data_IF_328808744857
#
_entry.id   IF_328808744857
#
_cell.length_a   1.000
_cell.length_b   1.000
_cell.length_c   1.000
_cell.angle_alpha   90.00
_cell.angle_beta   90.00
_cell.angle_gamma   90.00
#
_symmetry.space_group_name_H-M   'P 1'
#
loop_
_entity.id
_entity.type
_entity.pdbx_description
1 polymer ?
#
# COMPACT_ATOMS: atom_id res chain seq x y z
N UNK A 1 22.96 -60.46 50.88
CA UNK A 1 21.86 -60.26 50.65
C UNK A 1 21.76 -58.51 50.89
N UNK A 2 21.91 -58.23 49.33
CA UNK A 2 21.87 -56.66 48.68
C UNK A 2 21.19 -56.69 47.40
N UNK A 3 19.81 -57.51 47.00
CA UNK A 3 19.35 -57.37 46.02
C UNK A 3 18.49 -56.52 45.54
N UNK A 4 17.87 -55.69 46.42
CA UNK A 4 16.26 -55.13 46.42
C UNK A 4 16.64 -53.82 46.60
N UNK A 5 17.62 -53.38 47.38
CA UNK A 5 18.19 -51.49 47.27
C UNK A 5 18.66 -51.11 46.25
N UNK A 6 19.71 -51.96 45.60
CA UNK A 6 20.32 -51.90 44.09
C UNK A 6 19.70 -51.40 42.89
N UNK A 7 18.42 -52.47 43.14
CA UNK A 7 17.87 -52.51 42.17
C UNK A 7 16.72 -51.41 42.12
N UNK A 8 16.31 -50.59 43.00
CA UNK A 8 14.97 -49.49 43.06
C UNK A 8 16.08 -48.61 42.76
N UNK A 9 17.39 -48.69 43.19
CA UNK A 9 18.54 -47.45 42.94
C UNK A 9 18.95 -47.69 41.13
N UNK A 10 18.94 -48.24 40.56
CA UNK A 10 18.51 -48.38 39.17
C UNK A 10 17.95 -48.16 37.90
N UNK A 11 16.22 -48.38 39.06
CA UNK A 11 15.65 -48.01 38.46
C UNK A 11 15.27 -46.85 38.06
N UNK A 12 15.62 -46.03 39.45
CA UNK A 12 15.05 -45.13 39.79
C UNK A 12 16.08 -44.12 38.80
N UNK A 13 17.12 -44.56 38.50
CA UNK A 13 18.01 -43.50 37.59
C UNK A 13 17.70 -43.85 36.10
N UNK A 14 17.21 -44.86 35.78
CA UNK A 14 16.78 -44.91 34.23
C UNK A 14 15.64 -44.01 33.93
N UNK A 15 14.47 -44.08 34.97
CA UNK A 15 13.65 -43.29 35.01
C UNK A 15 14.37 -41.71 34.88
N UNK A 16 14.97 -41.37 35.68
CA UNK A 16 15.63 -39.81 35.44
C UNK A 16 16.44 -39.64 34.28
N UNK A 17 17.04 -40.47 33.46
CA UNK A 17 17.61 -40.81 32.44
C UNK A 17 16.14 -40.95 31.11
N UNK A 18 15.67 -41.04 31.18
CA UNK A 18 13.82 -40.90 30.15
C UNK A 18 13.58 -39.69 30.37
N UNK A 19 13.77 -39.09 31.37
CA UNK A 19 12.54 -37.66 31.71
C UNK A 19 13.74 -36.64 31.20
N UNK A 20 15.14 -37.03 31.71
CA UNK A 20 16.09 -35.72 30.68
C UNK A 20 15.78 -36.09 29.56
N UNK A 21 16.20 -37.18 28.59
CA UNK A 21 15.70 -37.33 27.15
C UNK A 21 14.32 -36.79 26.59
N UNK A 22 13.07 -36.78 27.53
CA UNK A 22 12.07 -36.68 26.95
C UNK A 22 11.70 -35.20 26.86
N UNK A 23 12.22 -34.31 28.37
CA UNK A 23 12.40 -32.80 28.45
C UNK A 23 13.10 -32.10 27.55
N UNK A 24 14.38 -32.50 27.03
CA UNK A 24 15.38 -32.25 25.82
C UNK A 24 14.63 -32.47 24.16
N UNK A 25 13.94 -33.53 24.42
CA UNK A 25 13.14 -33.78 23.32
C UNK A 25 12.13 -32.90 23.40
N UNK A 26 11.20 -32.62 24.04
CA UNK A 26 9.96 -31.53 24.11
C UNK A 26 10.93 -29.39 23.30
N UNK A 27 12.02 -29.33 24.89
CA UNK A 27 12.40 -28.24 24.60
C UNK A 27 13.08 -28.42 22.55
N UNK A 28 13.48 -29.14 22.01
CA UNK A 28 14.14 -28.81 20.38
C UNK A 28 12.60 -28.63 19.62
N UNK A 29 11.68 -29.40 20.38
CA UNK A 29 10.30 -29.42 19.50
C UNK A 29 9.60 -28.04 19.33
N UNK A 30 10.08 -27.14 21.01
CA UNK A 30 9.28 -26.04 21.53
C UNK A 30 10.02 -24.93 20.64
N UNK A 31 11.10 -24.64 20.68
CA UNK A 31 12.63 -24.05 19.79
C UNK A 31 12.00 -24.40 18.57
N UNK A 32 11.79 -25.15 17.91
CA UNK A 32 11.72 -25.20 16.25
C UNK A 32 10.28 -24.59 15.88
N UNK A 33 9.12 -24.91 17.08
CA UNK A 33 7.91 -24.49 16.89
C UNK A 33 7.56 -22.87 17.00
N UNK A 34 8.34 -22.12 17.91
CA UNK A 34 9.04 -20.63 18.04
C UNK A 34 9.36 -20.30 16.76
N UNK A 35 10.67 -21.06 16.00
CA UNK A 35 11.27 -20.38 15.03
C UNK A 35 10.25 -20.53 13.50
N UNK A 36 9.55 -21.01 13.49
CA UNK A 36 8.30 -21.78 12.54
C UNK A 36 7.17 -20.53 12.62
N UNK A 37 6.79 -20.22 13.90
CA UNK A 37 5.78 -19.09 14.14
C UNK A 37 6.37 -17.88 13.70
N UNK A 38 7.90 -17.20 14.40
CA UNK A 38 8.70 -16.10 13.70
C UNK A 38 8.83 -15.93 12.59
N UNK A 39 9.41 -17.15 11.97
CA UNK A 39 9.12 -17.34 9.93
C UNK A 39 7.70 -16.81 9.59
N UNK A 40 6.48 -17.27 10.03
CA UNK A 40 5.44 -17.73 9.65
C UNK A 40 4.29 -15.43 9.80
N UNK A 41 5.06 -15.23 11.07
CA UNK A 41 4.82 -13.80 11.21
C UNK A 41 5.34 -12.74 10.29
N UNK A 42 7.12 -12.76 10.13
CA UNK A 42 7.20 -11.98 9.10
C UNK A 42 6.55 -12.10 7.94
N UNK A 43 6.46 -13.46 7.41
CA UNK A 43 5.82 -13.61 5.86
C UNK A 43 4.77 -12.96 6.12
N UNK A 44 3.22 -13.07 6.58
CA UNK A 44 2.52 -12.28 7.28
C UNK A 44 2.47 -11.20 7.05
N UNK A 45 3.57 -10.40 7.98
CA UNK A 45 3.49 -9.25 7.71
C UNK A 45 4.00 -8.40 6.24
N UNK A 46 4.83 -9.42 5.69
CA UNK A 46 5.07 -8.86 4.44
C UNK A 46 4.05 -8.76 3.38
N UNK A 47 3.25 -10.09 3.29
CA UNK A 47 1.84 -9.85 2.81
C UNK A 47 0.95 -9.00 3.06
N UNK A 48 0.70 -8.25 4.49
CA UNK A 48 -0.06 -7.34 4.53
C UNK A 48 0.05 -6.07 3.73
N UNK A 49 1.52 -6.14 4.29
CA UNK A 49 2.06 -4.65 3.67
C UNK A 49 2.12 -4.21 1.83
N UNK A 50 2.22 -6.04 1.48
CA UNK A 50 1.95 -6.14 -0.41
C UNK A 50 0.47 -5.75 -0.05
N UNK A 51 -0.48 -6.31 0.40
CA UNK A 51 -1.89 -6.08 -0.30
C UNK A 51 -2.23 -4.58 0.26
N UNK A 52 -1.49 -3.77 1.19
CA UNK A 52 -1.84 -2.81 1.39
C UNK A 52 -1.27 -1.89 0.25
N UNK A 53 -0.52 -2.00 -0.13
CA UNK A 53 0.19 -1.06 -1.04
C UNK A 53 -1.08 -1.61 -2.35
N UNK A 54 -1.48 -2.78 -3.00
CA UNK A 54 -1.98 -3.40 -3.84
C UNK A 54 -3.40 -2.53 -3.60
N UNK A 55 -3.97 -2.22 -2.45
CA UNK A 55 -5.21 -1.51 -2.26
C UNK A 55 -4.67 -0.03 -2.24
N UNK A 56 -3.86 0.83 -2.17
CA UNK A 56 -3.50 1.95 -2.63
C UNK A 56 -3.29 2.19 -3.85
N UNK A 57 -2.77 1.12 -4.42
CA UNK A 57 -2.73 1.04 -5.99
C UNK A 57 -3.77 1.02 -7.01
N UNK A 58 -4.79 0.33 -6.70
CA UNK A 58 -6.59 0.55 -6.89
C UNK A 58 -7.04 1.45 -6.81
N UNK A 59 -7.32 1.82 -5.50
CA UNK A 59 -7.83 3.53 -5.15
C UNK A 59 -7.36 4.28 -5.95
N UNK A 60 -6.41 4.71 -6.09
CA UNK A 60 -5.37 5.42 -7.26
C UNK A 60 -6.20 5.47 -8.96
N UNK A 61 -6.18 3.96 -9.33
CA UNK A 61 -6.73 3.70 -10.61
C UNK A 61 -8.51 3.88 -10.93
N UNK A 62 -8.76 4.01 -9.49
CA UNK A 62 -10.25 4.26 -9.17
C UNK A 62 -10.38 5.63 -8.92
N UNK A 63 -9.55 6.19 -8.98
CA UNK A 63 -9.79 7.76 -8.72
C UNK A 63 -10.20 8.36 -10.42
N UNK A 64 -11.35 9.45 -10.52
CA UNK A 64 -11.28 9.52 -11.90
C UNK A 64 -10.56 10.27 -12.48
N UNK A 65 -10.38 9.45 -14.15
CA UNK A 65 -9.38 10.12 -14.62
C UNK A 65 -9.73 11.98 -14.71
N UNK A 66 -8.31 12.58 -14.06
CA UNK A 66 -8.57 13.78 -15.02
C UNK A 66 -9.19 14.37 -16.06
N UNK A 67 -9.91 15.44 -16.32
CA UNK A 67 -10.57 15.35 -17.53
C UNK A 67 -10.02 16.44 -18.09
N UNK A 68 -9.19 15.85 -18.99
CA UNK A 68 -8.25 17.19 -19.98
C UNK A 68 -9.01 18.25 -20.62
N UNK A 69 -8.83 19.76 -20.50
CA UNK A 69 -10.05 20.22 -21.42
C UNK A 69 -8.69 21.58 -21.99
N UNK A 70 -9.10 21.69 -23.22
CA UNK A 70 -8.33 23.27 -23.80
C UNK A 70 -9.22 24.77 -23.25
N UNK A 71 -8.79 25.57 -22.95
CA UNK A 71 -8.84 26.82 -22.56
C UNK A 71 -9.26 27.50 -23.63
N UNK A 72 -10.91 27.92 -24.32
CA UNK A 72 -11.45 28.66 -24.96
C UNK A 72 -11.06 30.06 -24.92
N UNK A 73 -12.19 30.84 -23.57
CA UNK A 73 -11.82 32.04 -23.29
C UNK A 73 -11.90 31.90 -22.31
N UNK A 74 -11.57 33.39 -21.73
CA UNK A 74 -11.40 33.82 -19.88
C UNK A 74 -12.74 34.68 -19.99
N UNK A 75 -14.10 34.26 -18.91
CA UNK A 75 -15.29 35.53 -18.78
C UNK A 75 -14.76 36.87 -18.23
N UNK A 76 -13.89 36.27 -16.71
CA UNK A 76 -13.56 37.33 -16.12
C UNK A 76 -12.20 37.72 -15.44
N UNK A 77 -11.68 39.20 -14.76
CA UNK A 77 -10.58 38.40 -14.33
C UNK A 77 -10.26 37.58 -12.99
N UNK A 78 -11.87 37.74 -12.28
CA UNK A 78 -11.56 36.41 -11.03
C UNK A 78 -11.73 35.18 -11.27
N UNK A 79 -11.15 34.63 -12.67
CA UNK A 79 -10.68 33.50 -12.89
C UNK A 79 -12.00 32.53 -13.47
N UNK A 80 -12.73 32.95 -13.65
CA UNK A 80 -14.13 32.31 -14.32
C UNK A 80 -13.72 31.82 -16.10
N UNK A 81 -13.21 30.75 -16.74
CA UNK A 81 -13.14 30.37 -18.05
C UNK A 81 -13.86 29.31 -18.84
N UNK A 82 -13.72 29.64 -20.02
CA UNK A 82 -14.53 28.50 -20.73
C UNK A 82 -13.44 27.48 -21.27
N UNK A 83 -14.03 26.29 -20.94
CA UNK A 83 -12.93 25.25 -21.45
C UNK A 83 -14.21 24.43 -22.57
N UNK A 84 -13.37 23.66 -23.47
CA UNK A 84 -13.91 22.37 -23.69
C UNK A 84 -13.29 21.20 -23.73
N UNK A 85 -14.04 20.64 -22.95
CA UNK A 85 -13.57 19.07 -22.52
C UNK A 85 -12.87 18.10 -23.63
N UNK A 86 -12.11 17.45 -23.79
CA UNK A 86 -11.67 16.47 -24.18
C UNK A 86 -12.50 15.64 -25.13
N UNK A 87 -13.80 15.11 -23.94
CA UNK A 87 -15.08 14.51 -24.08
C UNK A 87 -16.17 14.77 -25.10
N UNK A 88 -15.89 16.24 -25.68
CA UNK A 88 -16.88 17.15 -26.10
C UNK A 88 -17.53 18.56 -25.52
N UNK A 89 -18.21 18.21 -24.34
CA UNK A 89 -19.29 19.41 -24.07
C UNK A 89 -17.91 20.79 -23.56
N UNK A 90 -18.67 21.64 -23.42
CA UNK A 90 -17.98 22.77 -22.95
C UNK A 90 -18.67 23.46 -21.37
N UNK A 91 -17.75 23.84 -20.61
CA UNK A 91 -17.97 24.09 -19.79
C UNK A 91 -17.43 25.63 -18.87
N UNK A 92 -18.20 26.09 -18.14
CA UNK A 92 -17.85 27.29 -17.59
C UNK A 92 -17.49 26.87 -16.05
N UNK A 93 -15.79 26.85 -15.75
CA UNK A 93 -15.45 26.83 -14.94
C UNK A 93 -14.62 28.07 -13.94
N UNK A 94 -13.88 27.72 -12.84
CA UNK A 94 -13.66 28.82 -12.15
C UNK A 94 -11.87 27.87 -11.92
N UNK A 95 -11.15 29.12 -12.54
CA UNK A 95 -9.80 28.80 -12.26
C UNK A 95 -9.29 28.77 -10.81
N UNK A 96 -8.58 27.86 -10.52
CA UNK A 96 -7.96 27.43 -8.56
C UNK A 96 -6.91 28.57 -9.01
N UNK A 97 -6.71 28.99 -7.63
CA UNK A 97 -5.88 30.13 -7.38
C UNK A 97 -4.45 30.10 -7.50
N UNK A 98 -4.04 28.57 -7.60
CA UNK A 98 -2.74 27.97 -8.24
C UNK A 98 -2.22 28.11 -9.55
N UNK A 99 -3.60 27.98 -10.21
CA UNK A 99 -3.49 28.15 -12.44
C UNK A 99 -3.33 29.46 -12.23
N UNK A 100 -4.04 30.49 -11.32
CA UNK A 100 -3.77 32.37 -11.93
C UNK A 100 -2.23 32.72 -11.85
N UNK A 101 -1.26 31.55 -11.55
CA UNK A 101 0.17 31.96 -11.82
C UNK A 101 0.91 32.19 -13.12
N UNK A 102 0.03 31.31 -13.61
CA UNK A 102 0.71 30.62 -15.25
C UNK A 102 -0.16 31.85 -15.89
N UNK A 103 0.61 32.51 -16.55
CA UNK A 103 0.10 33.12 -17.58
C UNK A 103 -0.58 32.58 -19.06
N UNK A 104 -1.44 32.75 -19.34
CA UNK A 104 -1.97 32.08 -20.20
C UNK A 104 -2.80 32.85 -21.31
N UNK A 105 -1.19 32.99 -22.37
CA UNK A 105 -1.77 34.00 -23.62
C UNK A 105 -2.84 32.86 -24.66
N UNK A 106 -4.15 33.50 -24.73
CA UNK A 106 -5.05 33.14 -25.41
C UNK A 106 -4.50 33.26 -26.92
N UNK A 107 -4.05 32.47 -27.58
CA UNK A 107 -3.26 32.37 -29.13
C UNK A 107 -5.02 32.75 -29.77
N UNK A 108 -4.98 34.39 -29.77
CA UNK A 108 -5.74 35.40 -31.03
C UNK A 108 -5.14 34.97 -32.20
N UNK A 109 -5.54 33.98 -33.77
CA UNK A 109 -5.38 33.99 -34.60
C UNK A 109 -3.91 33.05 -34.88
N UNK A 110 -3.92 32.50 -36.06
CA UNK A 110 -3.44 31.79 -36.48
C UNK A 110 -1.94 31.29 -36.66
N UNK A 111 -1.89 30.19 -35.68
CA UNK A 111 0.10 29.83 -35.57
C UNK A 111 0.02 28.40 -34.60
N UNK A 112 0.60 27.74 -35.51
CA UNK A 112 0.51 26.28 -34.76
C UNK A 112 1.20 26.24 -33.58
N UNK A 113 0.68 26.41 -32.09
CA UNK A 113 1.57 26.17 -31.15
C UNK A 113 0.52 25.09 -30.48
N UNK A 114 1.53 24.07 -29.62
CA UNK A 114 0.93 23.01 -28.85
C UNK A 114 -0.72 23.01 -27.87
N UNK A 115 -1.91 21.82 -27.81
CA UNK A 115 -2.26 22.39 -26.97
C UNK A 115 -2.20 22.71 -25.00
N UNK A 116 -2.37 23.24 -24.51
CA UNK A 116 -1.83 23.71 -23.00
C UNK A 116 -3.48 22.79 -22.11
N UNK A 117 -2.94 21.72 -21.41
CA UNK A 117 -4.02 21.11 -21.04
C UNK A 117 -4.29 21.86 -19.78
N UNK A 118 -5.51 21.97 -19.08
CA UNK A 118 -6.18 21.98 -17.65
C UNK A 118 -6.54 21.01 -17.23
N UNK A 119 -5.93 20.51 -15.95
CA UNK A 119 -6.50 19.27 -15.25
C UNK A 119 -8.13 19.70 -14.40
N UNK A 120 -9.24 19.68 -14.69
CA UNK A 120 -10.30 19.78 -14.09
C UNK A 120 -10.41 18.96 -12.90
N UNK A 121 -10.40 19.35 -11.57
CA UNK A 121 -10.89 18.63 -10.40
C UNK A 121 -12.38 18.21 -10.70
N UNK A 122 -13.06 17.00 -10.63
CA UNK A 122 -14.14 17.19 -10.15
C UNK A 122 -14.34 17.17 -8.64
N UNK A 123 -15.76 17.64 -8.73
CA UNK A 123 -16.13 17.64 -6.95
C UNK A 123 -16.27 17.08 -6.43
#
# INVERSE_FOLDING_TARGET
MTTTKDKRKREETKDGEYLITYTRHLEKRLRNLETEKQLLDAERLRLEQELHSLRNEIDRLREPPLVSATIIDFLDDKGRAIVKSSTGPSFVVNASRKVKNEKFDIQSEYGHGPPRFIDMLGK
#
